data_IF_543714857589
#
_entry.id   IF_543714857589
#
_cell.length_a   1.000
_cell.length_b   1.000
_cell.length_c   1.000
_cell.angle_alpha   90.00
_cell.angle_beta   90.00
_cell.angle_gamma   90.00
#
_symmetry.space_group_name_H-M   'P 1'
#
loop_
_entity.id
_entity.type
_entity.pdbx_description
1 polymer ?
#
# COMPACT_ATOMS: atom_id res chain seq x y z
N UNK A 1 6.42 -27.09 -2.51
CA UNK A 1 7.12 -25.89 -2.71
C UNK A 1 8.17 -25.69 -1.19
N UNK A 2 9.50 -25.44 -1.85
CA UNK A 2 10.41 -25.39 -0.47
C UNK A 2 10.65 -23.86 0.13
N UNK A 3 10.01 -23.19 -0.63
CA UNK A 3 10.19 -21.61 0.00
C UNK A 3 8.68 -21.89 0.87
N UNK A 4 7.85 -22.27 1.21
CA UNK A 4 7.11 -22.06 2.53
C UNK A 4 7.25 -23.28 3.45
N UNK A 5 8.20 -24.32 3.10
CA UNK A 5 8.62 -25.27 4.23
C UNK A 5 9.77 -24.41 4.65
N UNK A 6 10.72 -23.78 4.01
CA UNK A 6 11.78 -23.17 4.86
C UNK A 6 11.13 -22.42 5.65
N UNK A 7 10.38 -21.43 5.12
CA UNK A 7 9.48 -20.26 6.50
C UNK A 7 8.87 -21.04 6.90
N UNK A 8 8.46 -21.67 7.13
CA UNK A 8 7.82 -22.41 8.53
C UNK A 8 8.49 -22.72 9.35
N UNK A 9 9.92 -23.38 8.88
CA UNK A 9 10.72 -23.94 9.68
C UNK A 9 12.01 -22.46 10.67
N UNK A 10 11.67 -21.37 9.83
CA UNK A 10 12.19 -20.58 10.45
C UNK A 10 11.40 -19.90 11.09
N UNK A 11 10.02 -19.71 10.69
CA UNK A 11 8.79 -18.86 12.31
C UNK A 11 9.14 -19.83 13.13
N UNK A 12 9.18 -21.08 13.28
CA UNK A 12 8.69 -22.22 14.54
C UNK A 12 9.87 -22.08 14.67
N UNK A 13 11.48 -22.37 14.64
CA UNK A 13 12.65 -21.74 15.26
C UNK A 13 12.80 -20.15 16.12
N UNK A 14 11.45 -19.28 16.45
CA UNK A 14 11.79 -18.06 16.62
C UNK A 14 10.40 -17.88 17.66
N UNK A 15 9.46 -18.38 17.98
CA UNK A 15 7.57 -18.50 17.86
C UNK A 15 7.36 -20.03 17.97
N UNK A 16 6.54 -20.30 18.66
CA UNK A 16 5.24 -20.95 18.47
C UNK A 16 4.41 -20.79 17.64
N UNK A 17 4.38 -22.29 16.68
CA UNK A 17 3.82 -21.88 15.24
C UNK A 17 2.67 -22.79 15.37
N UNK A 18 0.96 -22.96 15.51
CA UNK A 18 0.21 -23.52 15.19
C UNK A 18 -0.21 -23.26 13.59
N UNK A 19 -0.57 -24.42 13.20
CA UNK A 19 -1.02 -24.76 11.69
C UNK A 19 -2.43 -24.47 11.61
N UNK A 20 -3.64 -23.88 10.70
CA UNK A 20 -4.72 -24.17 10.89
C UNK A 20 -5.41 -25.00 9.37
N UNK A 21 -6.09 -25.20 8.90
CA UNK A 21 -6.60 -25.89 7.34
C UNK A 21 -7.86 -24.71 7.21
N UNK A 22 -7.99 -24.16 5.64
CA UNK A 22 -9.83 -23.29 5.10
C UNK A 22 -10.58 -24.28 5.86
N UNK A 23 -10.43 -25.44 6.18
CA UNK A 23 -11.90 -26.12 6.83
C UNK A 23 -12.18 -25.43 8.25
N UNK A 24 -11.28 -25.87 8.91
CA UNK A 24 -11.15 -25.16 10.53
C UNK A 24 -11.37 -23.82 10.64
N UNK A 25 -10.72 -23.25 9.50
CA UNK A 25 -11.17 -21.33 9.57
C UNK A 25 -12.93 -21.18 9.15
N UNK A 26 -13.16 -22.20 8.42
CA UNK A 26 -14.45 -22.10 7.88
C UNK A 26 -15.44 -22.89 8.44
N UNK A 27 -15.37 -23.27 9.43
CA UNK A 27 -16.08 -23.58 10.46
C UNK A 27 -15.66 -22.76 11.78
N UNK A 28 -15.43 -22.16 11.94
CA UNK A 28 -14.95 -21.13 12.77
C UNK A 28 -15.86 -19.97 12.71
N UNK A 29 -15.77 -19.56 11.54
CA UNK A 29 -16.53 -18.01 10.74
C UNK A 29 -18.17 -18.27 11.34
N UNK A 30 -18.78 -19.48 10.16
CA UNK A 30 -19.81 -19.95 10.76
C UNK A 30 -20.41 -20.00 11.81
N UNK A 31 -19.84 -20.82 13.18
CA UNK A 31 -19.65 -20.85 14.39
C UNK A 31 -20.18 -18.83 14.90
N UNK A 32 -18.72 -18.15 14.57
CA UNK A 32 -19.10 -16.69 14.85
C UNK A 32 -19.74 -15.76 14.22
N UNK A 33 -20.75 -16.61 13.74
CA UNK A 33 -21.84 -15.97 12.62
C UNK A 33 -20.77 -15.01 11.89
N UNK A 34 -19.49 -14.97 11.09
CA UNK A 34 -18.59 -14.08 10.47
C UNK A 34 -18.89 -14.35 8.78
N UNK A 35 -19.23 -12.52 8.15
CA UNK A 35 -18.85 -12.97 6.86
C UNK A 35 -17.79 -13.55 6.15
N UNK A 36 -18.06 -14.16 4.78
CA UNK A 36 -16.39 -14.35 4.16
C UNK A 36 -15.70 -13.27 3.78
N UNK A 37 -14.78 -12.93 4.16
CA UNK A 37 -13.60 -11.88 3.55
C UNK A 37 -11.88 -13.05 3.82
N UNK A 38 -11.36 -11.90 2.85
CA UNK A 38 -9.67 -12.34 3.20
C UNK A 38 -9.23 -12.10 4.61
N UNK A 39 -9.92 -10.79 5.05
CA UNK A 39 -9.77 -9.80 6.21
C UNK A 39 -10.14 -10.66 7.10
N UNK A 40 -11.51 -11.38 7.07
CA UNK A 40 -12.38 -11.72 8.22
C UNK A 40 -11.75 -13.06 8.82
N UNK A 41 -11.07 -13.95 7.47
CA UNK A 41 -10.48 -15.31 7.90
C UNK A 41 -9.12 -14.74 8.37
N UNK A 42 -8.44 -13.81 8.54
CA UNK A 42 -6.96 -13.15 9.07
C UNK A 42 -7.81 -13.74 10.74
N UNK A 43 -8.86 -12.96 11.08
CA UNK A 43 -9.54 -13.06 12.25
C UNK A 43 -9.74 -14.52 12.87
N UNK A 44 -10.30 -15.64 12.16
CA UNK A 44 -10.85 -16.76 12.56
C UNK A 44 -9.43 -17.14 12.58
N UNK A 45 -8.09 -17.09 11.82
CA UNK A 45 -7.29 -17.65 12.40
C UNK A 45 -6.39 -17.50 13.38
N UNK A 46 -6.38 -16.16 13.63
CA UNK A 46 -5.97 -15.71 14.83
C UNK A 46 -6.44 -16.77 15.93
N UNK A 47 -7.99 -16.61 16.26
CA UNK A 47 -8.56 -17.74 17.33
C UNK A 47 -9.06 -16.95 18.37
N UNK A 48 -9.42 -15.24 18.12
CA UNK A 48 -9.58 -14.22 18.63
C UNK A 48 -10.98 -13.75 18.18
N UNK A 49 -12.00 -14.17 18.76
CA UNK A 49 -13.65 -14.05 18.58
C UNK A 49 -13.69 -12.69 19.03
N UNK A 50 -13.65 -11.46 17.68
CA UNK A 50 -13.74 -10.38 18.21
C UNK A 50 -15.63 -9.82 18.29
N UNK A 51 -15.47 -8.68 18.85
CA UNK A 51 -17.32 -8.09 19.62
C UNK A 51 -17.40 -7.56 18.51
N UNK A 52 -16.84 -7.38 17.49
CA UNK A 52 -17.66 -6.50 16.04
C UNK A 52 -16.37 -6.61 15.01
N UNK A 53 -16.88 -6.78 13.77
CA UNK A 53 -16.16 -6.92 12.62
C UNK A 53 -15.81 -5.48 11.77
N UNK A 54 -15.42 -4.72 12.64
CA UNK A 54 -15.06 -3.13 11.78
C UNK A 54 -13.60 -3.44 11.71
N UNK A 55 -13.56 -3.96 9.85
CA UNK A 55 -12.17 -3.68 10.03
C UNK A 55 -11.70 -3.21 8.68
N UNK A 56 -10.50 -1.86 9.12
CA UNK A 56 -10.05 -0.96 7.98
C UNK A 56 -9.27 -1.69 7.49
N UNK A 57 -8.95 -1.71 6.20
CA UNK A 57 -8.26 -2.23 5.04
C UNK A 57 -7.23 -0.89 4.69
N UNK A 58 -5.85 -1.43 4.67
CA UNK A 58 -4.61 -0.65 4.69
C UNK A 58 -4.27 -1.06 3.18
N UNK A 59 -3.80 -0.32 2.36
CA UNK A 59 -2.56 -1.25 1.36
C UNK A 59 -1.03 -0.87 1.36
N UNK A 60 -0.17 -1.82 2.07
CA UNK A 60 1.04 -1.02 2.60
C UNK A 60 1.91 -1.45 1.46
N UNK A 61 2.40 -0.27 0.51
CA UNK A 61 3.57 -0.42 -0.62
C UNK A 61 5.04 -0.21 -0.09
N UNK A 62 5.62 -1.22 -0.01
CA UNK A 62 7.24 -0.85 -0.29
C UNK A 62 7.76 -0.85 -0.94
N UNK A 63 8.47 0.32 -1.11
CA UNK A 63 9.09 1.13 -2.26
C UNK A 63 10.65 0.79 -2.35
N UNK A 64 11.19 0.18 -3.14
CA UNK A 64 12.70 -0.15 -3.58
C UNK A 64 14.01 1.33 -2.92
N UNK A 65 14.44 1.37 -1.77
CA UNK A 65 15.28 2.38 -0.83
C UNK A 65 16.42 3.07 -2.08
N UNK A 66 16.58 2.42 -3.12
CA UNK A 66 17.54 2.98 -4.03
C UNK A 66 16.98 4.06 -5.21
N UNK A 67 17.20 5.08 -4.88
CA UNK A 67 16.75 6.57 -5.74
C UNK A 67 17.38 6.26 -7.30
N UNK A 68 17.19 7.07 -8.18
CA UNK A 68 17.53 7.07 -9.44
C UNK A 68 17.70 8.34 -9.76
N UNK A 69 16.40 9.29 -9.13
CA UNK A 69 16.29 10.75 -9.21
C UNK A 69 18.03 11.34 -9.50
N UNK A 70 18.23 12.08 -10.88
CA UNK A 70 19.07 13.06 -10.71
C UNK A 70 18.81 14.46 -10.12
N UNK A 71 17.53 14.67 -10.20
CA UNK A 71 17.30 16.01 -9.07
C UNK A 71 16.85 15.40 -7.75
N UNK A 72 17.25 16.32 -6.81
CA UNK A 72 16.54 16.23 -5.20
C UNK A 72 15.12 16.83 -5.75
N UNK A 73 14.36 18.15 -5.93
CA UNK A 73 13.33 18.79 -5.61
C UNK A 73 13.32 19.87 -6.57
N UNK A 74 11.29 19.50 -6.70
CA UNK A 74 11.25 20.66 -7.54
C UNK A 74 9.94 20.83 -6.69
N UNK A 75 9.88 22.78 -7.03
CA UNK A 75 8.29 23.27 -6.17
C UNK A 75 8.42 22.73 -4.91
N UNK A 76 9.20 22.22 -4.10
CA UNK A 76 9.20 21.28 -2.45
C UNK A 76 8.78 19.90 -2.67
N UNK A 77 8.83 18.98 -4.01
CA UNK A 77 8.51 18.58 -4.15
C UNK A 77 9.57 16.79 -4.99
N UNK A 78 10.09 15.98 -4.11
CA UNK A 78 10.78 15.24 -4.02
C UNK A 78 10.36 13.39 -4.92
N UNK A 79 11.39 13.20 -5.65
CA UNK A 79 11.06 11.72 -5.52
C UNK A 79 10.02 10.62 -5.07
N UNK A 80 8.99 10.18 -5.70
CA UNK A 80 8.05 9.64 -4.89
C UNK A 80 7.02 9.89 -3.81
N UNK A 81 7.28 11.24 -3.82
CA UNK A 81 6.17 12.19 -3.15
C UNK A 81 4.98 11.61 -3.77
N UNK A 82 4.22 11.31 -2.88
CA UNK A 82 2.24 11.13 -3.26
C UNK A 82 1.61 12.19 -3.70
N UNK A 83 1.33 12.47 -4.47
CA UNK A 83 0.90 13.77 -5.33
C UNK A 83 -0.49 13.87 -5.61
N UNK A 84 -1.14 14.47 -5.43
CA UNK A 84 -2.20 14.67 -6.42
C UNK A 84 -2.42 16.18 -7.69
N UNK A 85 -2.93 16.15 -8.84
CA UNK A 85 -2.81 17.11 -9.70
C UNK A 85 -4.12 16.77 -10.39
N UNK A 86 -5.00 17.80 -10.76
CA UNK A 86 -6.12 18.02 -11.61
C UNK A 86 -5.67 18.73 -12.96
N UNK A 87 -6.25 18.18 -13.81
CA UNK A 87 -6.24 18.48 -15.18
C UNK A 87 -7.09 19.71 -15.43
N UNK A 88 -6.89 20.58 -16.73
CA UNK A 88 -7.67 21.40 -16.79
C UNK A 88 -9.10 20.76 -17.46
N UNK A 89 -9.13 19.56 -17.73
CA UNK A 89 -10.44 18.72 -18.20
C UNK A 89 -11.04 17.91 -16.90
N UNK A 90 -11.26 18.71 -16.19
CA UNK A 90 -11.20 18.03 -14.69
C UNK A 90 -10.89 17.29 -13.70
N UNK A 91 -10.49 16.27 -14.44
CA UNK A 91 -9.52 14.72 -14.19
C UNK A 91 -8.79 14.80 -13.21
N UNK A 92 -8.63 14.14 -11.81
CA UNK A 92 -7.81 14.23 -10.84
C UNK A 92 -6.92 12.65 -10.74
N UNK A 93 -5.83 13.19 -11.00
CA UNK A 93 -5.19 11.89 -10.70
C UNK A 93 -3.95 11.90 -9.42
N UNK A 94 -3.72 11.29 -8.04
CA UNK A 94 -3.22 11.12 -7.51
C UNK A 94 -2.01 9.93 -7.62
N UNK A 95 -1.02 10.51 -7.41
CA UNK A 95 0.29 9.23 -8.02
C UNK A 95 1.69 9.72 -7.49
N UNK A 96 2.66 8.65 -7.50
CA UNK A 96 4.23 8.76 -6.90
C UNK A 96 4.54 9.76 -7.74
N UNK A 97 5.12 10.22 -7.43
CA UNK A 97 6.50 11.48 -8.63
C UNK A 97 7.35 10.35 -8.65
N UNK A 98 7.55 10.57 -10.45
CA UNK A 98 8.66 9.44 -11.27
C UNK A 98 9.66 10.28 -11.87
N UNK A 99 9.71 11.95 -12.10
CA UNK A 99 10.70 12.55 -12.51
C UNK A 99 10.71 13.69 -11.98
N UNK A 100 10.79 14.96 -12.54
CA UNK A 100 11.25 16.06 -11.74
C UNK A 100 11.71 17.16 -12.59
N UNK A 101 11.39 18.20 -13.14
CA UNK A 101 12.42 19.15 -14.28
C UNK A 101 11.95 20.78 -13.47
N UNK A 102 13.00 20.73 -12.81
CA UNK A 102 13.11 22.15 -12.34
C UNK A 102 12.67 23.30 -12.94
N UNK A 103 13.33 23.44 -14.17
CA UNK A 103 13.75 24.35 -15.17
C UNK A 103 12.38 25.01 -15.67
N UNK A 104 11.50 24.32 -15.71
CA UNK A 104 10.34 24.19 -16.54
C UNK A 104 8.66 24.39 -15.55
N UNK A 105 9.41 23.76 -13.96
CA UNK A 105 8.30 23.88 -12.76
C UNK A 105 7.26 22.62 -13.03
N UNK A 106 8.02 21.19 -13.14
CA UNK A 106 7.03 20.55 -13.78
C UNK A 106 7.41 19.20 -13.29
N UNK A 107 6.89 18.04 -12.99
CA UNK A 107 6.72 16.57 -12.55
C UNK A 107 6.25 15.82 -13.16
N UNK A 108 6.75 14.52 -13.39
CA UNK A 108 5.76 13.20 -13.70
C UNK A 108 5.16 12.60 -12.26
N UNK A 109 4.25 11.92 -12.25
CA UNK A 109 3.57 10.93 -11.04
C UNK A 109 3.40 9.70 -12.23
N UNK A 110 3.25 8.58 -11.16
CA UNK A 110 2.46 7.30 -11.93
C UNK A 110 1.35 6.89 -10.91
N UNK A 111 -0.10 7.13 -11.30
CA UNK A 111 -1.34 7.08 -10.66
C UNK A 111 -1.61 5.54 -11.37
N UNK A 112 -2.49 5.06 -10.55
CA UNK A 112 -2.63 3.40 -10.61
C UNK A 112 -3.18 2.94 -12.11
N UNK A 113 -3.62 3.62 -12.74
CA UNK A 113 -4.06 4.19 -14.27
C UNK A 113 -3.64 4.69 -15.00
N UNK A 114 -2.60 5.71 -14.69
CA UNK A 114 -1.94 6.46 -15.77
C UNK A 114 -0.51 7.39 -15.50
N UNK A 115 0.08 7.38 -16.04
CA UNK A 115 1.40 8.03 -16.00
C UNK A 115 1.18 9.57 -16.46
N UNK A 116 1.42 10.07 -15.55
CA UNK A 116 0.97 11.74 -15.51
C UNK A 116 2.49 12.50 -16.36
N UNK A 117 2.10 13.07 -17.16
CA UNK A 117 3.89 13.45 -17.70
C UNK A 117 3.43 15.09 -17.94
N UNK A 118 4.88 15.88 -17.10
CA UNK A 118 4.51 17.05 -16.99
C UNK A 118 3.67 17.80 -16.63
N UNK A 119 3.01 17.47 -15.26
CA UNK A 119 2.25 17.90 -14.23
C UNK A 119 2.89 19.00 -13.81
N UNK A 120 2.34 20.57 -14.17
CA UNK A 120 2.75 21.73 -13.26
C UNK A 120 2.76 21.59 -11.57
N UNK A 121 3.98 21.34 -11.45
CA UNK A 121 4.37 21.31 -9.99
C UNK A 121 3.88 22.21 -9.49
N UNK A 122 3.35 23.50 -9.22
CA UNK A 122 2.86 24.79 -8.59
C UNK A 122 1.57 24.72 -8.26
N UNK A 123 1.08 23.75 -9.40
CA UNK A 123 -0.18 23.42 -8.91
C UNK A 123 -0.60 21.86 -8.60
N UNK A 124 0.49 20.96 -8.38
CA UNK A 124 0.30 19.58 -7.36
C UNK A 124 0.03 19.77 -6.00
N UNK A 125 -0.74 18.86 -5.29
CA UNK A 125 -1.09 18.95 -3.81
C UNK A 125 0.23 17.74 -3.54
N UNK A 126 0.72 17.55 -2.32
CA UNK A 126 1.08 16.63 -1.58
C UNK A 126 0.43 16.28 -0.91
N UNK A 127 0.36 14.75 -0.96
CA UNK A 127 -0.42 13.89 -0.04
C UNK A 127 -0.15 13.46 0.59
N UNK A 128 1.40 13.03 0.55
CA UNK A 128 2.64 12.13 1.72
C UNK A 128 3.54 12.34 1.10
N UNK A 129 4.31 12.82 1.84
CA UNK A 129 5.94 12.85 2.30
C UNK A 129 6.45 11.30 2.01
N UNK A 130 7.21 10.88 1.23
CA UNK A 130 7.63 9.33 1.26
C UNK A 130 9.04 9.09 2.67
N UNK A 131 8.39 8.12 3.49
CA UNK A 131 9.33 7.67 4.09
C UNK A 131 9.40 6.26 4.06
N UNK A 132 9.90 5.49 2.97
CA UNK A 132 10.76 4.38 3.12
C UNK A 132 9.60 3.42 2.68
N UNK A 133 8.14 3.63 3.06
CA UNK A 133 6.61 2.82 2.96
C UNK A 133 5.73 4.07 3.15
N UNK A 134 4.69 3.07 2.57
CA UNK A 134 3.43 4.20 2.13
C UNK A 134 2.52 3.31 2.65
N UNK A 135 1.30 3.88 3.15
CA UNK A 135 0.28 3.42 4.10
C UNK A 135 -1.19 3.99 3.27
N UNK A 136 -1.49 3.14 2.37
CA UNK A 136 -2.95 4.27 1.80
C UNK A 136 -4.22 3.14 2.42
N UNK A 137 -5.07 4.37 3.48
CA UNK A 137 -6.44 3.35 3.70
C UNK A 137 -7.49 3.20 1.83
N UNK A 138 -7.60 1.81 2.29
CA UNK A 138 -8.26 1.03 0.85
C UNK A 138 -9.44 1.78 0.89
N UNK A 139 -10.13 2.33 -0.12
CA UNK A 139 -11.06 2.98 -0.88
C UNK A 139 -12.10 2.28 -1.12
#
# INVERSE_FOLDING_TARGET
MQGKHWFREQLQSRASLVLTTGGDTANKREDWNIIKTHSNDAICIADLEPESVDIEEWSIKPMRRKSKAGVDEVCGFHHRDYVSYTYRNGETHAGYVTAMYPEIHALNFQAPTKHCKKANALKCRLIWRFDKIYWFKCA
#
